data_IF_169562582152
#
_entry.id   IF_169562582152
#
_cell.length_a   1.000
_cell.length_b   1.000
_cell.length_c   1.000
_cell.angle_alpha   90.00
_cell.angle_beta   90.00
_cell.angle_gamma   90.00
#
_symmetry.space_group_name_H-M   'P 1'
#
loop_
_entity.id
_entity.type
_entity.pdbx_description
1 polymer ?
#
# COMPACT_ATOMS: atom_id res chain seq x y z
N UNK A 1 2.94 8.68 -7.37
CA UNK A 1 1.60 8.86 -6.27
C UNK A 1 1.94 9.31 -4.90
N UNK A 2 0.98 9.89 -4.56
CA UNK A 2 1.72 10.58 -2.96
C UNK A 2 0.58 10.63 -2.57
N UNK A 3 0.06 9.66 -0.91
CA UNK A 3 -0.95 9.77 -0.28
C UNK A 3 -1.06 11.49 0.52
N UNK A 4 -2.64 11.75 0.49
CA UNK A 4 -2.76 12.65 0.72
C UNK A 4 -4.52 12.12 1.35
N UNK A 5 -4.34 12.54 2.59
CA UNK A 5 -5.60 12.14 3.26
C UNK A 5 -6.89 13.37 3.12
N UNK A 6 -8.09 13.06 3.10
CA UNK A 6 -8.93 14.07 3.11
C UNK A 6 -9.01 15.11 3.83
N UNK A 7 -9.23 16.85 3.51
CA UNK A 7 -9.37 17.66 4.00
C UNK A 7 -10.06 17.47 5.64
N UNK A 8 -9.31 17.88 7.25
CA UNK A 8 -9.84 17.63 8.21
C UNK A 8 -9.96 16.39 8.66
N UNK A 9 -9.14 15.09 8.06
CA UNK A 9 -9.23 13.92 8.43
C UNK A 9 -7.89 14.04 8.90
N UNK A 10 -7.68 13.55 10.19
CA UNK A 10 -6.80 12.79 11.40
C UNK A 10 -6.92 11.61 11.25
N UNK A 11 -5.69 10.95 11.90
CA UNK A 11 -5.41 9.62 12.65
C UNK A 11 -4.54 9.69 13.84
N UNK A 12 -4.37 8.73 14.60
CA UNK A 12 -3.80 8.67 16.12
C UNK A 12 -2.27 8.68 16.41
N UNK A 13 -1.96 9.57 17.48
CA UNK A 13 -0.43 9.49 17.42
C UNK A 13 0.54 8.55 17.02
N UNK A 14 0.05 7.72 17.39
CA UNK A 14 0.35 6.10 16.82
C UNK A 14 0.64 5.99 15.57
N UNK A 15 -0.56 6.00 14.71
CA UNK A 15 -0.54 6.07 13.11
C UNK A 15 0.64 6.69 12.87
N UNK A 16 0.66 8.01 13.14
CA UNK A 16 1.37 9.32 12.68
C UNK A 16 2.79 8.57 12.70
N UNK A 17 4.08 8.21 14.09
CA UNK A 17 4.71 7.04 14.11
C UNK A 17 4.70 6.14 13.07
N UNK A 18 3.91 5.54 12.98
CA UNK A 18 4.00 4.06 11.77
C UNK A 18 3.89 5.23 10.15
N UNK A 19 3.32 6.35 10.02
CA UNK A 19 3.72 6.65 9.13
C UNK A 19 5.34 7.63 9.00
N UNK A 20 5.40 8.10 9.67
CA UNK A 20 7.00 8.41 9.69
C UNK A 20 7.95 7.19 9.44
N UNK A 21 7.90 5.63 10.07
CA UNK A 21 8.38 4.97 9.94
C UNK A 21 8.28 4.53 8.85
N UNK A 22 6.87 4.05 8.00
CA UNK A 22 7.08 4.11 6.45
C UNK A 22 7.54 4.23 5.21
N UNK A 23 8.23 5.96 5.39
CA UNK A 23 8.57 6.74 4.44
C UNK A 23 9.91 5.89 4.01
N UNK A 24 9.74 6.14 2.38
CA UNK A 24 10.62 5.31 1.47
C UNK A 24 11.29 3.63 1.66
N UNK A 25 9.93 3.07 2.90
CA UNK A 25 10.08 1.31 2.71
C UNK A 25 10.84 0.82 1.61
N UNK A 26 10.31 1.08 0.24
CA UNK A 26 10.65 0.15 -0.81
C UNK A 26 12.12 0.79 -1.04
N UNK A 27 12.96 1.54 -0.37
CA UNK A 27 13.89 2.17 -0.91
C UNK A 27 15.20 1.08 0.07
N UNK A 28 14.57 0.93 1.17
CA UNK A 28 15.45 -0.02 2.04
C UNK A 28 15.78 -1.23 2.13
N UNK A 29 16.99 -1.78 2.38
CA UNK A 29 17.56 -2.77 2.80
C UNK A 29 16.68 -4.40 3.34
N UNK A 30 15.60 -3.80 4.55
CA UNK A 30 14.78 -4.97 4.71
C UNK A 30 13.57 -5.09 3.59
N UNK A 31 13.23 -3.90 2.77
CA UNK A 31 12.24 -5.05 1.61
C UNK A 31 12.79 -5.27 0.59
N UNK A 32 14.61 -5.22 0.52
CA UNK A 32 15.06 -6.25 -0.73
C UNK A 32 15.17 -7.39 -0.12
N UNK A 33 15.35 -7.01 0.71
CA UNK A 33 15.92 -8.98 1.79
C UNK A 33 14.38 -9.50 1.72
N UNK A 34 13.02 -9.31 2.01
CA UNK A 34 11.52 -9.65 1.47
C UNK A 34 11.52 -10.03 0.28
N UNK A 35 11.88 -9.32 -0.63
CA UNK A 35 11.65 -9.65 -2.30
C UNK A 35 13.09 -10.63 -2.39
N UNK A 36 13.87 -10.73 -2.05
CA UNK A 36 15.20 -11.80 -2.42
C UNK A 36 14.86 -13.01 -1.50
N UNK A 37 13.83 -13.36 -0.46
CA UNK A 37 13.34 -14.09 -0.05
C UNK A 37 12.22 -14.54 -1.05
N UNK A 38 11.06 -13.93 -1.36
CA UNK A 38 10.19 -14.16 -2.13
C UNK A 38 10.84 -14.91 -3.93
N UNK A 39 12.12 -14.27 -4.50
CA UNK A 39 12.87 -14.70 -4.88
C UNK A 39 13.01 -16.08 -4.97
N UNK A 40 13.87 -16.68 -4.06
CA UNK A 40 13.90 -18.05 -3.35
C UNK A 40 12.74 -19.22 -3.22
N UNK A 41 12.43 -18.45 -2.95
CA UNK A 41 11.18 -19.69 -3.29
C UNK A 41 10.31 -19.60 -4.18
N UNK A 42 10.59 -18.79 -5.56
CA UNK A 42 10.04 -19.05 -6.88
C UNK A 42 8.59 -18.14 -6.85
N UNK A 43 8.47 -17.53 -5.62
CA UNK A 43 7.00 -16.88 -5.65
C UNK A 43 7.55 -15.58 -6.81
N UNK A 44 8.28 -14.99 -6.52
CA UNK A 44 9.32 -14.07 -8.23
C UNK A 44 9.79 -14.09 -8.77
N UNK A 45 10.68 -13.40 -9.66
CA UNK A 45 11.65 -13.51 -10.75
C UNK A 45 12.49 -12.46 -10.42
N UNK A 46 11.61 -11.41 -10.16
CA UNK A 46 12.38 -9.23 -10.44
C UNK A 46 12.17 -8.89 -9.18
N UNK A 47 12.79 -7.85 -9.38
CA UNK A 47 12.64 -6.66 -8.26
C UNK A 47 11.04 -6.00 -9.00
N UNK A 48 10.42 -5.50 -8.34
CA UNK A 48 8.92 -4.84 -8.44
C UNK A 48 9.93 -3.34 -9.26
N UNK A 49 9.39 -3.04 -10.51
CA UNK A 49 10.03 -1.65 -11.41
C UNK A 49 9.65 -0.32 -10.08
N UNK A 50 10.27 0.72 -10.10
CA UNK A 50 10.15 1.85 -9.57
C UNK A 50 8.67 2.60 -9.51
N UNK A 51 7.81 2.66 -10.44
CA UNK A 51 6.41 2.63 -10.53
C UNK A 51 5.58 2.22 -8.95
N UNK A 52 5.77 0.53 -9.16
CA UNK A 52 5.02 -0.30 -8.76
C UNK A 52 5.68 0.13 -6.54
N UNK A 53 7.03 0.53 -7.00
CA UNK A 53 7.41 0.64 -5.58
C UNK A 53 7.35 1.95 -4.99
N UNK A 54 6.77 3.12 -5.80
CA UNK A 54 6.60 4.51 -5.34
C UNK A 54 5.00 4.19 -4.99
N UNK A 55 4.05 3.43 -5.76
CA UNK A 55 2.73 2.44 -5.48
C UNK A 55 2.47 2.33 -4.31
N UNK A 56 3.71 1.05 -3.58
CA UNK A 56 3.58 0.99 -2.45
C UNK A 56 4.13 1.57 -1.60
N UNK A 57 4.87 2.72 -1.39
CA UNK A 57 5.39 4.02 -0.57
C UNK A 57 3.58 4.42 -0.15
N UNK A 58 3.32 4.88 -1.35
CA UNK A 58 1.44 5.44 -1.61
C UNK A 58 0.74 5.47 -0.10
N UNK A 59 0.78 3.39 -0.99
CA UNK A 59 -0.23 2.21 0.02
C UNK A 59 0.29 2.32 1.05
N UNK A 60 1.56 2.36 2.03
CA UNK A 60 1.79 1.92 3.20
C UNK A 60 1.81 3.38 4.11
N UNK A 61 1.76 4.81 3.31
CA UNK A 61 1.03 5.52 4.34
C UNK A 61 -0.04 5.71 4.44
N UNK A 62 -0.72 5.34 3.37
CA UNK A 62 -2.43 5.44 3.38
C UNK A 62 -3.18 4.11 3.95
N UNK A 63 -2.26 3.11 4.43
CA UNK A 63 -2.60 1.93 5.15
C UNK A 63 -2.31 2.56 7.17
N UNK A 64 -0.88 2.97 7.15
CA UNK A 64 -0.84 3.04 7.99
C UNK A 64 -1.94 4.36 8.78
N UNK A 65 -2.04 5.16 8.10
CA UNK A 65 -3.08 6.14 8.44
C UNK A 65 -4.39 6.04 8.91
N UNK A 66 -4.93 4.85 8.25
CA UNK A 66 -6.22 4.38 8.33
C UNK A 66 -6.24 2.47 9.25
N UNK A 67 -4.71 2.83 9.90
CA UNK A 67 -4.75 1.86 10.81
C UNK A 67 -5.46 1.70 11.86
N UNK A 68 -6.14 0.68 12.89
CA UNK A 68 -6.73 0.54 13.83
C UNK A 68 -6.09 -0.46 14.74
N UNK A 69 -4.81 0.11 15.33
CA UNK A 69 -4.58 -0.80 16.25
C UNK A 69 -5.31 -1.77 17.35
N UNK A 70 -6.16 -2.06 17.82
CA UNK A 70 -6.83 -2.39 18.51
C UNK A 70 -7.52 -3.62 17.48
N UNK A 71 -8.13 -3.28 16.25
CA UNK A 71 -8.71 -4.76 15.44
C UNK A 71 -7.64 -4.96 14.63
N UNK A 72 -6.49 -4.75 14.66
CA UNK A 72 -5.29 -4.83 13.71
C UNK A 72 -5.84 -5.24 12.48
N UNK A 73 -6.54 -3.81 11.62
CA UNK A 73 -6.91 -3.71 10.62
C UNK A 73 -6.89 -2.50 9.79
N UNK A 74 -7.03 -2.43 8.72
CA UNK A 74 -7.48 -1.24 7.87
C UNK A 74 -8.90 -0.73 7.72
N UNK A 75 -9.16 0.34 9.11
CA UNK A 75 -10.15 0.91 8.41
C UNK A 75 -11.08 1.90 7.46
N UNK A 76 -10.29 1.49 6.45
CA UNK A 76 -10.64 2.13 4.97
C UNK A 76 -11.34 1.03 4.13
N UNK A 77 -12.14 1.38 2.47
CA UNK A 77 -12.42 1.07 1.78
C UNK A 77 -11.11 1.06 0.78
N UNK A 78 -10.53 -0.11 -0.09
CA UNK A 78 -9.55 -0.06 -1.23
C UNK A 78 -10.04 1.23 -2.22
N UNK A 79 -11.29 1.54 -2.32
CA UNK A 79 -11.44 2.58 -3.25
C UNK A 79 -11.06 4.28 -2.76
N UNK A 80 -11.35 4.26 -1.63
CA UNK A 80 -10.99 5.43 -0.53
C UNK A 80 -9.43 5.56 -0.95
N UNK A 81 -8.77 4.20 -0.46
CA UNK A 81 -7.31 4.29 0.16
C UNK A 81 -6.57 4.59 -1.56
N UNK A 82 -7.20 3.55 -2.62
CA UNK A 82 -6.52 3.98 -3.74
C UNK A 82 -7.21 5.64 -4.44
N UNK A 83 -8.02 6.75 -4.64
CA UNK A 83 -7.94 7.42 -4.35
C UNK A 83 -6.87 8.66 -3.41
N UNK A 84 -6.95 8.15 -2.02
CA UNK A 84 -5.85 9.03 -1.53
C UNK A 84 -4.98 9.06 -1.73
N UNK A 85 -4.43 7.66 -2.26
CA UNK A 85 -2.51 7.24 -2.60
C UNK A 85 -2.85 8.30 -4.61
N UNK A 86 -3.39 8.62 -4.44
CA UNK A 86 -3.38 9.07 -6.13
C UNK A 86 -3.36 7.64 -7.26
N UNK A 87 -4.06 6.98 -6.89
CA UNK A 87 -3.44 5.29 -7.45
C UNK A 87 -4.83 5.08 -8.44
N UNK A 88 -6.22 5.74 -8.05
CA UNK A 88 -7.14 5.44 -8.88
C UNK A 88 -6.81 6.53 -10.06
N UNK A 89 -7.57 6.20 -11.33
CA UNK A 89 -7.62 6.63 -12.43
C UNK A 89 -9.33 6.36 -13.23
N UNK A 90 -9.84 7.48 -13.34
CA UNK A 90 -10.87 7.74 -14.20
C UNK A 90 -10.78 7.50 -15.43
N UNK A 91 -11.64 6.73 -16.47
CA UNK A 91 -11.45 7.45 -18.05
C UNK A 91 -12.33 7.89 -18.33
N UNK A 92 -12.48 8.60 -19.35
CA UNK A 92 -13.17 9.15 -20.10
C UNK A 92 -14.55 8.69 -20.19
N UNK A 93 -14.77 7.57 -19.80
CA UNK A 93 -16.48 7.33 -19.89
C UNK A 93 -16.98 7.36 -17.92
N UNK A 94 -16.36 7.92 -17.57
CA UNK A 94 -16.60 7.73 -16.20
C UNK A 94 -16.33 6.38 -15.29
N UNK A 95 -15.55 5.55 -16.12
CA UNK A 95 -15.10 4.17 -15.03
C UNK A 95 -13.95 4.52 -14.31
N UNK A 96 -14.36 4.22 -12.75
CA UNK A 96 -13.02 4.52 -12.02
C UNK A 96 -12.13 3.10 -12.10
N UNK A 97 -10.93 3.32 -12.32
CA UNK A 97 -9.92 1.93 -12.15
C UNK A 97 -8.85 1.98 -10.81
N UNK A 98 -8.91 1.10 -10.16
CA UNK A 98 -7.89 1.10 -8.69
C UNK A 98 -7.24 -0.67 -9.11
N UNK A 99 -6.92 -0.81 -10.21
CA UNK A 99 -6.00 -2.02 -10.06
C UNK A 99 -4.43 -1.55 -10.63
N UNK A 100 -4.46 -0.15 -10.14
CA UNK A 100 -2.88 0.25 -9.60
C UNK A 100 -2.74 0.06 -7.83
N UNK A 101 -3.13 0.06 -7.70
CA UNK A 101 -3.84 -0.11 -5.87
C UNK A 101 -4.34 -1.57 -5.59
N UNK A 102 -4.85 -2.44 -6.11
CA UNK A 102 -4.95 -3.66 -6.10
C UNK A 102 -4.09 -4.49 -5.94
N UNK A 103 -3.21 -4.20 -7.07
CA UNK A 103 -1.79 -5.27 -7.37
C UNK A 103 -0.55 -4.83 -6.71
N UNK A 104 -0.87 -3.40 -6.38
CA UNK A 104 0.36 -2.78 -5.06
C UNK A 104 0.03 -4.03 -3.78
N UNK A 105 -0.95 -3.93 -3.15
CA UNK A 105 -1.68 -4.84 -1.72
C UNK A 105 -1.39 -6.58 -2.26
N UNK A 106 -1.82 -7.15 -3.64
CA UNK A 106 -1.32 -8.20 -4.12
C UNK A 106 0.25 -8.56 -3.71
N UNK A 107 0.87 -7.53 -3.97
CA UNK A 107 2.49 -7.29 -4.05
C UNK A 107 2.64 -7.86 -2.82
N UNK A 108 2.15 -6.58 -1.97
CA UNK A 108 2.68 -6.96 -0.20
C UNK A 108 2.10 -7.89 0.30
N UNK A 109 0.81 -8.70 0.03
CA UNK A 109 0.47 -9.70 0.24
C UNK A 109 1.68 -11.38 0.02
N UNK A 110 2.08 -11.36 -1.06
CA UNK A 110 2.79 -12.21 -1.81
C UNK A 110 4.45 -12.02 -0.93
N UNK A 111 4.84 -10.45 0.08
CA UNK A 111 6.06 -10.73 0.44
C UNK A 111 5.36 -11.00 1.98
N UNK A 112 4.39 -11.34 2.32
CA UNK A 112 3.89 -11.42 3.42
C UNK A 112 3.98 -10.56 4.73
N UNK A 113 3.58 -9.02 3.95
CA UNK A 113 4.22 -8.08 4.95
C UNK A 113 2.40 -7.67 5.89
N UNK A 114 1.41 -8.15 4.47
CA UNK A 114 0.25 -7.79 5.31
C UNK A 114 -0.83 -8.90 4.52
N UNK A 115 -2.00 -9.06 5.56
CA UNK A 115 -3.14 -10.38 4.80
C UNK A 115 -3.88 -9.41 4.29
N UNK A 116 -4.17 -9.38 3.02
CA UNK A 116 -4.78 -9.16 1.92
C UNK A 116 -6.37 -9.89 1.77
N UNK A 117 -7.25 -10.12 2.24
CA UNK A 117 -8.67 -10.56 1.82
C UNK A 117 -9.38 -9.58 1.00
N UNK A 118 -10.00 -10.37 -0.55
CA UNK A 118 -10.85 -10.28 -1.05
C UNK A 118 -11.99 -11.29 -0.91
N UNK A 119 -13.12 -10.65 -0.20
CA UNK A 119 -14.53 -11.47 -0.25
C UNK A 119 -14.85 -11.25 -1.57
N UNK A 120 -14.65 -12.10 -2.53
CA UNK A 120 -15.71 -12.15 -3.61
C UNK A 120 -17.19 -13.25 -3.37
#
# INVERSE_FOLDING_TARGET
PVFTPREGAGTLKFCEKLMEKAVGFTSRFDFAIHVAHARSRGLRRRMPPVLRRRAIDALLQGLCFHYDPLANRVQCSITTLAIECGLATESAAGKLSITRATRALTFLSELGLITYQTEY
#
